data_IF_970130603530
#
_entry.id   IF_970130603530
#
_cell.length_a   1.000
_cell.length_b   1.000
_cell.length_c   1.000
_cell.angle_alpha   90.00
_cell.angle_beta   90.00
_cell.angle_gamma   90.00
#
_symmetry.space_group_name_H-M   'P 1'
#
loop_
_entity.id
_entity.type
_entity.pdbx_description
1 polymer ?
#
# COMPACT_ATOMS: atom_id res chain seq x y z
N UNK A 1 10.03 -13.08 13.06
CA UNK A 1 9.18 -13.60 11.91
C UNK A 1 8.87 -13.06 10.85
N UNK A 2 10.09 -14.22 9.84
CA UNK A 2 10.26 -13.65 8.40
C UNK A 2 9.97 -14.99 7.40
N UNK A 3 8.90 -14.22 6.74
CA UNK A 3 8.01 -15.00 5.87
C UNK A 3 8.08 -14.35 4.21
N UNK A 4 8.33 -15.70 3.59
CA UNK A 4 8.22 -15.42 1.71
C UNK A 4 6.68 -15.39 1.43
N UNK A 5 6.87 -13.98 0.56
CA UNK A 5 5.41 -13.83 0.15
C UNK A 5 5.60 -14.37 -1.64
N UNK A 6 4.57 -15.29 -2.03
CA UNK A 6 3.96 -15.49 -2.99
C UNK A 6 2.90 -15.32 -3.73
N UNK A 7 2.48 -15.00 -4.60
CA UNK A 7 1.29 -14.51 -5.35
C UNK A 7 0.21 -14.28 -4.88
N UNK A 8 -0.99 -15.53 -4.53
CA UNK A 8 -1.97 -14.94 -3.74
C UNK A 8 -1.83 -14.78 -2.19
N UNK A 9 -0.42 -14.74 -1.68
CA UNK A 9 -0.35 -14.90 -0.66
C UNK A 9 -0.15 -12.80 -0.40
N UNK A 10 0.21 -12.29 -1.46
CA UNK A 10 0.26 -11.18 -1.25
C UNK A 10 -1.51 -10.61 -0.33
N UNK A 11 -2.32 -10.83 -0.92
CA UNK A 11 -3.76 -10.44 -0.21
C UNK A 11 -3.85 -10.97 1.05
N UNK A 12 -3.78 -12.16 0.95
CA UNK A 12 -4.02 -12.84 2.53
C UNK A 12 -3.33 -12.72 3.29
N UNK A 13 -1.70 -12.19 3.20
CA UNK A 13 -1.13 -11.94 4.24
C UNK A 13 -0.62 -10.07 4.24
N UNK A 14 -0.73 -10.11 3.46
CA UNK A 14 -0.48 -8.21 3.24
C UNK A 14 -1.25 -7.39 2.90
N UNK A 15 -2.05 -7.43 2.17
CA UNK A 15 -3.75 -6.30 2.03
C UNK A 15 -4.74 -6.59 3.30
N UNK A 16 -4.99 -7.86 3.51
CA UNK A 16 -5.70 -8.53 4.77
C UNK A 16 -5.53 -7.82 5.99
N UNK A 17 -3.70 -7.34 5.84
CA UNK A 17 -3.40 -7.04 7.48
C UNK A 17 -3.63 -5.16 7.39
N UNK A 18 -4.12 -4.53 6.20
CA UNK A 18 -4.08 -3.34 6.27
C UNK A 18 -5.38 -2.40 7.48
N UNK A 19 -6.51 -3.22 7.15
CA UNK A 19 -7.79 -2.84 8.00
C UNK A 19 -7.34 -2.69 9.94
N UNK A 20 -6.62 -3.54 9.77
CA UNK A 20 -6.15 -3.71 11.27
C UNK A 20 -5.13 -2.51 11.81
N UNK A 21 -4.82 -1.71 10.71
CA UNK A 21 -3.40 -1.04 10.99
C UNK A 21 -3.97 0.18 12.05
N UNK A 22 -3.04 0.54 13.18
CA UNK A 22 -3.87 1.59 14.29
C UNK A 22 -3.26 3.10 14.31
N UNK A 23 -1.57 2.84 14.08
CA UNK A 23 -1.17 4.15 14.33
C UNK A 23 -0.49 4.95 12.85
N UNK A 24 0.07 3.93 11.71
CA UNK A 24 0.71 4.35 10.54
C UNK A 24 0.79 3.30 9.98
N UNK A 25 0.47 3.68 8.48
CA UNK A 25 0.19 2.85 7.47
C UNK A 25 1.34 3.73 6.00
N UNK A 26 2.39 3.07 5.89
CA UNK A 26 3.24 3.85 5.22
C UNK A 26 3.57 2.95 3.76
N UNK A 27 2.52 3.30 2.38
CA UNK A 27 3.19 2.68 1.32
C UNK A 27 4.11 3.47 -0.09
N UNK A 28 4.61 2.73 -0.60
CA UNK A 28 5.44 2.90 -1.67
C UNK A 28 5.01 1.67 -2.94
N UNK A 29 4.59 2.48 -4.14
CA UNK A 29 4.39 1.70 -5.14
C UNK A 29 4.68 1.92 -6.66
N UNK A 30 5.22 1.71 -7.36
CA UNK A 30 5.39 2.56 -8.61
C UNK A 30 4.15 2.50 -9.60
N UNK A 31 3.36 1.59 -9.72
CA UNK A 31 1.91 1.81 -10.31
C UNK A 31 0.81 1.83 -9.12
N UNK A 32 -0.47 2.52 -9.26
CA UNK A 32 -1.48 2.45 -8.68
C UNK A 32 -2.67 2.38 -9.08
N UNK A 33 -3.55 1.30 -8.68
CA UNK A 33 -4.44 1.15 -9.04
C UNK A 33 -5.44 0.58 -7.94
N UNK A 34 -6.94 1.06 -7.56
CA UNK A 34 -7.93 1.03 -6.15
C UNK A 34 -8.24 -0.84 -7.02
N UNK A 35 -8.03 -1.26 -5.27
CA UNK A 35 -8.24 -2.25 -5.74
C UNK A 35 -9.39 -3.03 -4.02
N UNK A 36 -9.93 -4.02 -4.25
CA UNK A 36 -10.91 -4.40 -3.40
C UNK A 36 -10.36 -5.57 -2.04
N UNK A 37 -11.10 -5.17 -0.94
CA UNK A 37 -10.72 -5.73 0.24
C UNK A 37 -11.94 -6.06 0.86
N UNK A 38 -11.64 -7.49 1.28
CA UNK A 38 -12.86 -8.02 2.13
C UNK A 38 -13.00 -7.15 3.53
N UNK A 39 -13.60 -6.28 3.57
CA UNK A 39 -14.27 -5.79 5.26
C UNK A 39 -15.20 -6.61 6.41
N UNK A 40 -15.74 -7.66 5.43
CA UNK A 40 -16.28 -8.30 6.53
C UNK A 40 -16.43 -10.13 5.55
N UNK A 41 -17.04 -10.70 6.41
CA UNK A 41 -17.41 -12.18 5.20
C UNK A 41 -18.34 -11.96 4.01
N UNK A 42 -19.08 -11.28 4.45
CA UNK A 42 -20.01 -10.74 3.37
C UNK A 42 -20.18 -9.30 2.62
N UNK A 43 -19.25 -8.31 3.28
CA UNK A 43 -18.71 -7.44 2.34
C UNK A 43 -17.41 -7.03 1.96
N UNK A 44 -17.38 -6.55 0.57
CA UNK A 44 -16.37 -6.37 -0.14
C UNK A 44 -16.43 -4.66 -0.43
N UNK A 45 -15.04 -3.76 -0.34
CA UNK A 45 -14.97 -2.52 -0.47
C UNK A 45 -13.77 -2.50 -1.27
N UNK A 46 -13.88 -1.26 -2.03
CA UNK A 46 -12.70 -0.11 -2.46
C UNK A 46 -11.40 0.05 -1.25
N UNK A 47 -10.49 -0.26 -1.66
CA UNK A 47 -9.09 0.09 -0.38
C UNK A 47 -9.19 1.10 -0.13
N UNK A 48 -9.81 1.95 -0.73
CA UNK A 48 -9.65 3.47 -0.68
C UNK A 48 -10.76 3.52 0.55
N UNK A 49 -11.96 2.76 0.47
CA UNK A 49 -12.75 2.77 1.58
C UNK A 49 -11.42 2.75 3.05
N UNK A 50 -11.43 1.67 3.14
CA UNK A 50 -10.66 1.51 3.84
C UNK A 50 -9.47 2.06 4.74
N UNK A 51 -8.61 2.84 3.63
CA UNK A 51 -7.78 4.24 3.95
C UNK A 51 -8.45 5.19 4.48
N UNK A 52 -10.01 5.91 3.93
CA UNK A 52 -10.21 6.81 4.53
C UNK A 52 -11.19 6.20 5.79
N UNK A 53 -11.33 5.17 6.18
CA UNK A 53 -11.66 4.51 7.36
C UNK A 53 -10.47 4.79 9.03
N UNK A 54 -9.59 4.37 7.97
CA UNK A 54 -8.31 4.47 8.96
C UNK A 54 -7.62 6.56 9.21
N UNK A 55 -7.76 6.98 8.04
CA UNK A 55 -7.60 8.21 8.51
C UNK A 55 -8.62 9.23 9.26
N UNK A 56 -9.81 8.47 9.05
CA UNK A 56 -11.04 8.74 9.82
C UNK A 56 -10.33 8.91 11.63
N UNK A 57 -10.01 7.42 11.66
CA UNK A 57 -9.72 7.38 12.99
C UNK A 57 -8.11 7.62 13.32
N UNK A 58 -7.45 8.19 12.80
CA UNK A 58 -6.16 8.97 13.19
C UNK A 58 -4.97 8.28 12.62
N UNK A 59 -5.03 7.28 12.03
CA UNK A 59 -3.69 6.87 11.74
C UNK A 59 -3.46 7.40 10.40
N UNK A 60 -1.88 7.52 10.56
CA UNK A 60 -1.16 8.40 10.11
C UNK A 60 -0.90 7.32 8.72
N UNK A 61 -1.73 7.96 6.74
CA UNK A 61 -1.21 7.38 6.02
C UNK A 61 -0.46 8.07 5.16
N UNK A 62 0.51 7.77 4.33
CA UNK A 62 1.81 8.18 3.45
C UNK A 62 1.85 7.04 2.42
N UNK A 63 1.68 7.70 1.04
CA UNK A 63 1.52 6.92 0.05
C UNK A 63 2.31 7.79 -0.93
N UNK A 64 3.54 7.33 -1.45
CA UNK A 64 4.03 7.50 -2.53
C UNK A 64 3.93 6.48 -4.04
N UNK A 65 3.77 7.18 -5.25
CA UNK A 65 3.35 6.71 -6.21
C UNK A 65 4.09 7.20 -7.39
N UNK A 66 4.85 6.27 -8.30
CA UNK A 66 5.52 6.82 -9.50
C UNK A 66 4.97 7.25 -10.56
N UNK A 67 3.29 6.90 -10.96
CA UNK A 67 2.39 6.97 -12.18
C UNK A 67 1.61 8.04 -11.76
N UNK A 68 0.79 9.26 -12.60
CA UNK A 68 -0.32 9.40 -11.83
C UNK A 68 -1.80 8.23 -11.85
N UNK A 69 -2.41 8.31 -11.23
CA UNK A 69 -3.59 7.03 -11.12
C UNK A 69 -4.23 7.69 -12.53
N UNK A 70 -4.69 6.31 -12.62
CA UNK A 70 -6.12 5.94 -13.66
C UNK A 70 -7.50 6.88 -13.23
N UNK A 71 -8.19 6.95 -14.47
CA UNK A 71 -9.88 8.19 -13.68
C UNK A 71 -10.23 7.06 -13.05
N UNK A 72 -10.63 5.73 -12.94
CA UNK A 72 -11.78 5.10 -11.83
C UNK A 72 -10.81 5.61 -10.35
N UNK A 73 -9.54 5.42 -10.42
CA UNK A 73 -9.23 5.45 -8.92
C UNK A 73 -9.35 6.75 -8.32
N UNK A 74 -8.87 7.78 -9.11
CA UNK A 74 -9.66 9.01 -8.76
C UNK A 74 -11.15 9.56 -8.76
N UNK A 75 -11.94 9.15 -9.38
CA UNK A 75 -13.22 9.11 -9.25
C UNK A 75 -13.81 8.00 -7.78
N UNK A 76 -12.87 7.46 -7.04
CA UNK A 76 -12.93 6.66 -6.33
C UNK A 76 -12.95 7.33 -5.04
N UNK A 77 -11.16 8.08 -5.45
CA UNK A 77 -10.98 8.59 -4.59
C UNK A 77 -11.91 10.32 -4.04
N UNK A 78 -12.45 10.62 -4.97
CA UNK A 78 -13.19 11.66 -5.17
C UNK A 78 -14.62 11.35 -4.29
N UNK A 79 -15.27 10.26 -3.71
CA UNK A 79 -15.85 9.84 -3.02
C UNK A 79 -15.58 10.13 -1.58
N UNK A 80 -14.52 10.09 -1.14
CA UNK A 80 -13.95 10.02 0.12
C UNK A 80 -13.10 11.24 0.41
N UNK A 81 -13.81 12.45 1.34
CA UNK A 81 -13.05 13.40 1.34
C UNK A 81 -12.23 14.12 2.39
N UNK A 82 -12.25 12.77 3.31
CA UNK A 82 -11.27 12.53 4.33
C UNK A 82 -10.51 12.55 3.72
N UNK A 83 -9.56 11.72 2.64
CA UNK A 83 -8.79 11.39 2.08
C UNK A 83 -7.98 12.72 1.70
N UNK A 84 -8.97 13.77 1.03
CA UNK A 84 -7.67 14.84 0.19
C UNK A 84 -7.59 15.71 1.67
N UNK A 85 -8.08 16.00 3.35
CA UNK A 85 -7.37 16.92 3.79
C UNK A 85 -6.77 15.67 4.99
N UNK A 86 -6.70 14.73 5.23
CA UNK A 86 -5.89 13.61 5.76
C UNK A 86 -4.74 13.21 5.45
N UNK A 87 -5.63 11.88 4.21
CA UNK A 87 -4.32 11.27 3.63
C UNK A 87 -2.88 12.00 3.15
N UNK A 88 -1.83 11.61 3.29
CA UNK A 88 -0.44 12.33 2.35
C UNK A 88 -0.09 11.52 1.68
N UNK A 89 0.30 12.23 0.49
CA UNK A 89 0.10 11.66 -1.04
C UNK A 89 1.09 12.05 -1.68
N UNK A 90 2.25 11.28 -2.01
CA UNK A 90 3.35 12.37 -3.18
C UNK A 90 3.48 11.54 -4.50
N UNK A 91 3.55 12.01 -5.57
CA UNK A 91 4.08 11.38 -7.37
C UNK A 91 5.83 11.66 -7.46
N UNK A 92 6.42 10.57 -7.07
CA UNK A 92 7.60 10.96 -7.50
C UNK A 92 8.08 9.67 -8.17
N UNK A 93 8.20 10.11 -9.92
CA UNK A 93 8.67 9.14 -10.97
C UNK A 93 9.43 8.36 -11.04
N UNK A 94 10.53 8.83 -10.10
CA UNK A 94 11.60 7.54 -9.73
C UNK A 94 11.46 6.91 -8.97
N UNK A 95 10.58 6.26 -8.31
CA UNK A 95 10.05 5.00 -7.17
C UNK A 95 9.70 4.42 -8.10
N UNK A 96 10.22 3.11 -8.18
CA UNK A 96 10.39 1.38 -8.45
C UNK A 96 10.10 0.72 -7.17
N UNK A 97 10.52 1.05 -5.78
CA UNK A 97 10.17 0.01 -4.66
C UNK A 97 8.91 -0.28 -4.57
N UNK A 98 8.48 -1.33 -3.53
CA UNK A 98 7.40 -1.66 -3.59
C UNK A 98 7.29 -2.10 -1.72
N UNK A 99 6.90 -0.85 -1.28
CA UNK A 99 6.93 -1.16 0.29
C UNK A 99 5.93 -0.80 1.22
N UNK A 100 5.72 -1.59 2.07
CA UNK A 100 4.18 -1.53 2.97
C UNK A 100 4.54 -1.63 4.14
N UNK A 101 4.71 -0.41 5.08
CA UNK A 101 5.02 -0.43 6.88
C UNK A 101 3.97 -0.57 7.61
N UNK A 102 3.23 -1.17 8.35
CA UNK A 102 2.42 -1.25 9.24
C UNK A 102 2.90 -1.04 10.54
N UNK A 103 2.35 -0.03 11.26
CA UNK A 103 2.61 0.72 12.79
C UNK A 103 3.78 0.48 13.53
N UNK A 104 4.59 0.45 12.49
CA UNK A 104 6.36 0.30 12.54
C UNK A 104 6.52 -1.11 13.33
N UNK A 105 5.67 -1.87 12.89
CA UNK A 105 5.86 -3.59 13.50
C UNK A 105 5.79 -4.49 12.43
N UNK A 106 5.50 -4.17 11.40
CA UNK A 106 5.67 -4.88 10.34
C UNK A 106 5.91 -4.57 8.90
N UNK A 107 7.00 -5.10 8.07
CA UNK A 107 7.10 -4.26 6.64
C UNK A 107 6.98 -5.43 6.09
N UNK A 108 6.37 -5.40 4.33
CA UNK A 108 6.72 -5.89 3.53
C UNK A 108 7.45 -5.28 2.55
N UNK A 109 8.33 -6.18 1.92
CA UNK A 109 8.85 -5.41 0.49
C UNK A 109 9.08 -6.49 -0.36
N UNK A 110 8.57 -6.42 -1.46
CA UNK A 110 8.98 -7.28 -2.57
C UNK A 110 8.41 -6.38 -3.99
N UNK A 111 7.98 -7.52 -5.04
CA UNK A 111 7.52 -6.61 -6.67
C UNK A 111 6.71 -6.01 -6.67
N UNK A 112 4.98 -6.69 -6.23
CA UNK A 112 4.00 -6.19 -6.08
C UNK A 112 3.48 -4.93 -5.92
N UNK A 113 2.95 -4.25 -6.90
CA UNK A 113 2.41 -3.02 -7.15
C UNK A 113 1.23 -3.14 -6.17
N UNK A 114 0.76 -1.53 -5.93
CA UNK A 114 -0.46 -1.82 -5.04
C UNK A 114 -1.59 -1.88 -6.52
N UNK A 115 -1.91 -2.94 -7.28
CA UNK A 115 -2.80 -3.34 -8.18
C UNK A 115 -3.73 -4.39 -7.82
N UNK A 116 -4.64 -4.80 -8.56
CA UNK A 116 -5.35 -6.01 -8.24
C UNK A 116 -4.49 -7.20 -9.01
N UNK A 117 -3.86 -6.73 -9.74
CA UNK A 117 -3.08 -7.87 -10.86
C UNK A 117 -1.88 -8.40 -9.72
N UNK A 118 -1.34 -7.00 -9.19
CA UNK A 118 0.24 -7.43 -8.33
C UNK A 118 -0.25 -8.05 -6.91
N UNK A 119 -1.24 -8.22 -6.41
CA UNK A 119 -1.59 -8.38 -4.91
C UNK A 119 -2.59 -9.54 -5.32
N UNK A 120 -2.54 -10.23 -6.58
CA UNK A 120 -3.00 -12.08 -6.07
C UNK A 120 -4.48 -11.62 -6.13
N UNK A 121 -5.13 -10.77 -7.00
CA UNK A 121 -7.08 -10.69 -6.73
C UNK A 121 -7.34 -10.91 -7.49
N UNK A 122 -6.65 -10.70 -9.36
CA UNK A 122 -7.48 -10.95 -10.23
C UNK A 122 -7.20 -12.86 -10.74
N UNK A 123 -8.05 -13.02 -11.96
CA UNK A 123 -8.04 -14.72 -11.73
C UNK A 123 -6.39 -15.07 -12.21
N UNK A 124 -6.41 -17.11 -11.82
CA UNK A 124 -5.07 -17.36 -12.15
C UNK A 124 -4.19 -16.96 -13.17
N UNK A 125 -5.36 -16.68 -14.73
CA UNK A 125 -4.73 -16.35 -16.00
C UNK A 125 -4.48 -14.74 -16.29
N UNK A 126 -4.64 -14.21 -14.85
CA UNK A 126 -4.95 -12.29 -15.35
C UNK A 126 -3.51 -11.79 -13.87
N UNK A 127 -3.39 -12.73 -13.02
CA UNK A 127 -2.46 -11.92 -12.14
C UNK A 127 -1.15 -12.36 -12.43
N UNK A 128 -0.27 -11.56 -11.57
CA UNK A 128 1.04 -11.60 -12.19
C UNK A 128 1.59 -12.56 -11.03
N UNK A 129 2.90 -13.27 -11.35
CA UNK A 129 3.47 -13.95 -10.19
C UNK A 129 4.75 -13.14 -9.45
N UNK A 130 4.32 -12.59 -8.43
CA UNK A 130 4.68 -11.97 -7.71
C UNK A 130 5.71 -12.49 -6.58
N UNK A 131 6.38 -12.02 -6.22
CA UNK A 131 7.61 -12.43 -4.86
C UNK A 131 7.94 -11.31 -3.43
N UNK A 132 8.04 -11.88 -2.40
CA UNK A 132 8.72 -10.45 -1.55
C UNK A 132 8.44 -11.26 -0.24
N UNK A 133 8.94 -10.36 0.98
CA UNK A 133 8.96 -10.85 2.08
C UNK A 133 8.46 -9.88 2.72
N UNK A 134 7.72 -10.62 4.21
CA UNK A 134 6.92 -10.20 5.05
C UNK A 134 8.05 -10.33 6.47
N UNK A 135 8.20 -8.85 7.09
CA UNK A 135 8.84 -9.93 8.26
C UNK A 135 8.72 -8.42 9.65
N UNK A 136 9.02 -8.96 10.80
CA UNK A 136 8.45 -8.25 11.86
C UNK A 136 10.08 -7.58 12.44
N UNK A 137 11.31 -7.96 11.97
CA UNK A 137 12.16 -7.78 12.67
C UNK A 137 12.72 -6.53 12.82
N UNK A 138 12.79 -5.73 13.80
CA UNK A 138 13.19 -4.27 13.91
C UNK A 138 13.89 -3.35 13.07
N UNK A 139 15.43 -4.00 12.94
CA UNK A 139 16.81 -3.88 12.15
C UNK A 139 15.89 -3.55 10.96
N UNK A 140 14.99 -4.60 10.18
CA UNK A 140 14.57 -4.50 8.97
C UNK A 140 13.71 -3.34 8.98
N UNK A 141 12.98 -2.91 9.83
CA UNK A 141 11.68 -2.02 9.64
C UNK A 141 12.16 -0.64 9.91
N UNK A 142 13.51 -0.53 10.65
CA UNK A 142 14.35 0.28 10.58
C UNK A 142 14.67 1.01 9.17
N UNK A 143 15.55 0.26 9.06
CA UNK A 143 16.06 0.78 7.30
C UNK A 143 14.65 1.01 6.09
N UNK A 144 13.98 0.15 6.64
CA UNK A 144 12.74 0.59 5.02
C UNK A 144 12.52 1.73 5.47
N UNK A 145 11.96 2.15 7.02
CA UNK A 145 11.26 3.52 7.07
C UNK A 145 12.46 4.71 7.21
N UNK A 146 13.83 4.35 7.29
CA UNK A 146 14.55 5.40 7.03
C UNK A 146 14.87 5.46 5.54
N UNK A 147 14.82 4.85 4.58
CA UNK A 147 14.83 4.12 3.22
C UNK A 147 13.58 5.68 2.86
N UNK A 148 12.17 5.08 3.29
CA UNK A 148 11.08 5.86 2.94
C UNK A 148 11.12 6.97 2.95
N UNK A 149 11.25 7.85 4.03
CA UNK A 149 12.22 8.90 4.60
C UNK A 149 12.30 9.69 3.59
N UNK A 150 13.78 9.11 3.83
CA UNK A 150 14.67 9.96 2.57
C UNK A 150 14.09 10.16 1.58
N UNK A 151 12.73 9.25 0.57
CA UNK A 151 12.63 9.62 -0.47
C UNK A 151 10.99 10.60 -0.33
N UNK A 152 10.71 10.32 0.83
CA UNK A 152 9.08 11.56 1.34
C UNK A 152 9.69 12.78 1.22
N UNK A 153 10.96 13.09 1.78
CA UNK A 153 11.01 14.74 1.54
C UNK A 153 10.80 14.89 0.27
N UNK A 154 11.01 14.27 -1.01
CA UNK A 154 10.65 14.65 -2.26
C UNK A 154 11.86 15.55 -2.64
N UNK A 155 13.54 15.86 -2.44
CA UNK A 155 14.16 16.21 -2.63
C UNK A 155 14.56 15.42 -4.13
N UNK A 156 14.60 14.34 -4.41
CA UNK A 156 15.11 13.49 -5.38
C UNK A 156 13.76 13.57 -6.68
N UNK A 157 12.85 13.90 -6.25
CA UNK A 157 11.87 13.46 -6.68
C UNK A 157 11.21 14.72 -8.22
N UNK A 158 12.16 15.59 -7.74
CA UNK A 158 12.07 16.68 -9.25
C UNK A 158 12.22 16.27 -10.07
N UNK A 159 11.95 16.50 -10.80
CA UNK A 159 12.78 16.35 -12.67
C UNK A 159 13.44 17.49 -13.18
#
# INVERSE_FOLDING_TARGET
MTQYIADTDHYSKVIAQIPKVKRLLWIATADLKDLYVKKSEKTVVPLLHIFNDLVKKGVEVRLIHAKEPGQAFREDFDKYPALWSKMERRLCPRVHMKIVVMDSELVYIGSANLTGAGMGMKSAANRNFEAGILTDEPGFIDSAMSHFDSIWEGTHCKQ
#
